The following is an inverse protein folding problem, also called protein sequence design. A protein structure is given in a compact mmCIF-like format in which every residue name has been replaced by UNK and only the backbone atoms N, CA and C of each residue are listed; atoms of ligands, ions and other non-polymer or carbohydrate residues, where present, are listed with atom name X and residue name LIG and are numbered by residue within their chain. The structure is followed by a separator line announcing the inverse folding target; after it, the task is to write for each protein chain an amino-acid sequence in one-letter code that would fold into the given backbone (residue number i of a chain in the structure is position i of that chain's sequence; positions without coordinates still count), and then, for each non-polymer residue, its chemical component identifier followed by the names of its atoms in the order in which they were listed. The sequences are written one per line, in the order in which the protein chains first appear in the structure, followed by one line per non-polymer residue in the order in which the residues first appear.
data_IF_864328108079
#
_entry.id   IF_864328108079
#
_cell.length_a   1.000
_cell.length_b   1.000
_cell.length_c   1.000
_cell.angle_alpha   90.00
_cell.angle_beta   90.00
_cell.angle_gamma   90.00
#
_symmetry.space_group_name_H-M   'P 1'
#
loop_
_entity.id
_entity.type
_entity.pdbx_description
1 polymer ?
#
# COMPACT_ATOMS: atom_id res chain seq x y z
N UNK A 1 -18.35 -24.27 -2.82
CA UNK A 1 -17.03 -24.53 -2.98
C UNK A 1 -16.37 -23.46 -3.80
N UNK A 2 -17.42 -21.71 -3.22
CA UNK A 2 -17.19 -20.66 -3.67
C UNK A 2 -16.99 -19.93 -2.22
N UNK A 3 -16.73 -20.31 -1.27
CA UNK A 3 -16.97 -19.33 -0.11
C UNK A 3 -15.76 -19.14 0.60
N UNK A 4 -14.26 -19.87 0.00
CA UNK A 4 -12.96 -19.75 0.40
C UNK A 4 -12.65 -18.35 0.37
N UNK A 5 -12.09 -17.48 1.45
CA UNK A 5 -12.10 -16.49 0.58
C UNK A 5 -10.65 -16.05 -0.10
N UNK A 6 -10.89 -14.83 -0.72
CA UNK A 6 -9.58 -14.86 -1.69
C UNK A 6 -9.15 -12.82 -1.89
N UNK A 7 -7.82 -12.82 -2.42
CA UNK A 7 -7.61 -11.83 -2.73
C UNK A 7 -8.38 -11.24 -4.04
N UNK A 8 -8.72 -9.83 -4.05
CA UNK A 8 -9.46 -9.35 -5.24
C UNK A 8 -9.05 -8.85 -5.98
N UNK A 9 -7.78 -7.76 -4.77
CA UNK A 9 -7.38 -6.77 -5.43
C UNK A 9 -6.24 -6.08 -4.30
N UNK A 10 -5.24 -5.28 -4.62
CA UNK A 10 -4.52 -4.74 -3.57
C UNK A 10 -4.57 -3.20 -4.71
N UNK A 11 -5.06 -2.35 -3.23
CA UNK A 11 -4.76 -0.62 -3.67
C UNK A 11 -3.41 -0.22 -3.00
N UNK A 12 -3.39 0.51 -3.36
CA UNK A 12 -1.30 1.13 -3.11
C UNK A 12 -1.66 2.31 -3.22
N UNK A 13 -2.11 3.15 -1.85
CA UNK A 13 -2.27 4.37 -2.25
C UNK A 13 -1.11 5.66 -1.42
N UNK A 14 -0.96 6.69 -2.03
CA UNK A 14 0.07 7.90 -1.94
C UNK A 14 -0.72 9.23 -1.25
N UNK A 15 -0.58 9.27 -0.13
CA UNK A 15 -0.92 11.15 -0.16
C UNK A 15 0.78 11.54 -0.01
N UNK A 16 0.38 13.02 -1.06
CA UNK A 16 1.74 14.00 -1.01
C UNK A 16 1.19 15.16 -0.44
N UNK A 17 1.89 15.14 0.93
CA UNK A 17 1.69 16.82 1.60
C UNK A 17 2.22 17.77 1.16
N UNK A 18 1.64 18.26 0.96
CA UNK A 18 2.38 19.74 -0.03
C UNK A 18 2.21 19.95 -1.58
N UNK A 19 1.09 18.62 -2.32
CA UNK A 19 0.65 18.63 -3.61
C UNK A 19 0.31 19.84 -4.23
N UNK A 20 -0.69 20.61 -3.33
CA UNK A 20 -1.10 21.77 -4.26
C UNK A 20 0.41 23.22 -4.64
N UNK A 21 1.27 22.87 -3.37
CA UNK A 21 2.79 23.96 -4.29
C UNK A 21 3.51 23.68 -5.58
N UNK A 22 3.50 21.86 -5.55
CA UNK A 22 4.79 21.31 -6.32
C UNK A 22 4.13 20.45 -6.95
N UNK A 23 3.93 20.42 -8.26
CA UNK A 23 3.19 19.37 -9.40
C UNK A 23 4.06 18.71 -9.61
N UNK A 24 5.46 19.08 -9.43
CA UNK A 24 6.30 18.33 -9.88
C UNK A 24 6.76 17.00 -8.61
N UNK A 25 6.20 16.82 -7.27
CA UNK A 25 6.44 16.08 -7.05
C UNK A 25 5.28 14.88 -7.06
N UNK A 26 3.99 15.13 -7.41
CA UNK A 26 3.14 14.13 -8.00
C UNK A 26 3.45 13.17 -8.96
N UNK A 27 4.55 14.21 -10.29
CA UNK A 27 4.57 13.28 -11.19
C UNK A 27 5.78 12.40 -10.37
N UNK A 28 6.60 12.74 -9.56
CA UNK A 28 7.48 11.85 -9.26
C UNK A 28 7.08 10.72 -8.24
N UNK A 29 5.66 10.78 -7.97
CA UNK A 29 4.97 10.20 -6.91
C UNK A 29 4.49 8.79 -7.94
N UNK A 30 3.61 9.77 -8.94
CA UNK A 30 3.28 8.87 -9.94
C UNK A 30 4.36 7.64 -10.53
N UNK A 31 5.84 8.24 -11.28
CA UNK A 31 6.61 7.49 -11.48
C UNK A 31 7.34 6.29 -10.42
N UNK A 32 7.36 6.83 -9.20
CA UNK A 32 8.28 5.86 -8.17
C UNK A 32 6.22 4.44 -7.80
N UNK A 33 5.35 4.91 -8.04
CA UNK A 33 4.40 3.87 -7.95
C UNK A 33 4.35 3.06 -9.08
N UNK A 34 4.63 3.50 -10.31
CA UNK A 34 4.50 3.03 -11.60
C UNK A 34 6.09 1.83 -11.86
N UNK A 35 6.44 2.24 -10.99
CA UNK A 35 7.96 1.24 -10.99
C UNK A 35 7.79 0.34 -10.33
N UNK A 36 7.70 0.47 -8.67
CA UNK A 36 7.25 -0.76 -8.00
C UNK A 36 5.85 -1.78 -8.42
N UNK A 37 5.08 -1.17 -8.96
CA UNK A 37 3.93 -1.89 -8.99
C UNK A 37 3.74 -2.27 -10.71
N UNK A 38 4.46 -1.94 -11.48
CA UNK A 38 4.46 -2.22 -12.78
C UNK A 38 3.62 -2.20 -13.32
N UNK A 39 2.48 -0.66 -12.93
CA UNK A 39 1.53 -0.51 -13.50
C UNK A 39 1.19 0.97 -13.72
N UNK A 40 1.06 1.82 -14.24
CA UNK A 40 0.79 3.39 -14.11
C UNK A 40 -0.01 3.97 -13.36
N UNK A 41 0.41 4.29 -12.44
CA UNK A 41 -0.28 5.26 -11.23
C UNK A 41 -1.27 6.21 -11.78
N UNK A 42 -2.04 5.99 -10.46
CA UNK A 42 -3.37 7.27 -11.60
C UNK A 42 -3.24 8.50 -10.49
N UNK A 43 -3.46 9.74 -10.53
CA UNK A 43 -3.08 11.00 -10.19
C UNK A 43 -4.65 10.60 -9.15
N UNK A 44 -4.77 10.41 -7.74
CA UNK A 44 -5.87 11.31 -6.96
C UNK A 44 -6.28 12.75 -6.67
N UNK A 45 -7.47 13.36 -7.47
CA UNK A 45 -7.85 14.39 -7.71
C UNK A 45 -8.63 15.01 -6.28
N UNK A 46 -8.65 15.99 -6.02
CA UNK A 46 -9.94 16.48 -4.87
C UNK A 46 -11.08 16.10 -5.20
N UNK A 47 -11.86 15.94 -4.54
CA UNK A 47 -13.52 16.00 -4.68
C UNK A 47 -14.08 17.26 -4.36
N UNK A 48 -13.85 18.09 -3.45
CA UNK A 48 -14.09 19.44 -2.53
C UNK A 48 -12.95 19.95 -1.96
N UNK A 49 -13.82 21.33 -2.34
CA UNK A 49 -12.79 22.74 -2.03
C UNK A 49 -12.59 22.98 -0.47
N UNK A 50 -11.48 22.75 0.00
CA UNK A 50 -11.40 23.08 1.29
C UNK A 50 -10.17 23.98 1.83
N UNK A 51 -10.87 25.50 2.29
CA UNK A 51 -9.74 26.33 2.72
C UNK A 51 -8.59 26.46 3.39
N UNK A 52 -8.93 25.23 4.24
CA UNK A 52 -7.46 24.92 5.84
C UNK A 52 -6.49 24.43 4.99
N UNK A 53 -7.12 23.40 3.77
CA UNK A 53 -6.00 22.79 3.03
C UNK A 53 -5.30 23.32 1.64
N UNK A 54 -6.05 24.67 1.80
CA UNK A 54 -5.59 25.48 0.24
C UNK A 54 -6.11 24.59 -0.76
N UNK A 55 -7.35 23.60 -0.63
CA UNK A 55 -7.00 22.91 -1.82
C UNK A 55 -8.53 23.43 -2.63
N UNK A 56 -8.19 23.34 -3.69
CA UNK A 56 -9.35 23.39 -4.83
C UNK A 56 -9.73 22.39 -5.23
N UNK A 57 -10.99 22.07 -6.10
CA UNK A 57 -11.36 21.31 -7.13
C UNK A 57 -10.64 20.86 -8.17
N UNK A 58 -10.79 19.56 -8.55
CA UNK A 58 -9.68 18.68 -9.08
C UNK A 58 -8.19 19.36 -9.12
N UNK A 59 -7.50 19.39 -8.31
CA UNK A 59 -6.11 19.62 -7.83
C UNK A 59 -5.46 18.53 -7.52
N UNK A 60 -4.28 17.73 -7.83
CA UNK A 60 -3.85 16.30 -7.84
C UNK A 60 -3.47 16.72 -6.25
N UNK A 61 -3.69 15.15 -5.55
CA UNK A 61 -3.07 15.38 -3.94
C UNK A 61 -2.20 14.21 -3.70
N UNK A 62 -2.56 12.89 -4.45
CA UNK A 62 -1.49 12.18 -4.99
C UNK A 62 -1.69 10.98 -5.97
N UNK A 63 -1.33 9.61 -5.38
CA UNK A 63 -1.26 9.02 -6.56
C UNK A 63 -1.77 7.27 -6.58
N UNK A 64 -2.25 7.21 -6.53
CA UNK A 64 -2.98 5.57 -6.56
C UNK A 64 -2.56 4.71 -7.35
N UNK A 65 -2.26 3.16 -7.23
CA UNK A 65 -2.84 1.82 -8.27
C UNK A 65 -3.23 0.73 -7.88
N UNK A 66 -4.12 0.24 -8.51
CA UNK A 66 -4.86 -0.82 -8.20
C UNK A 66 -4.62 -2.30 -9.11
N UNK A 67 -4.19 -3.06 -8.42
CA UNK A 67 -3.37 -4.45 -8.46
C UNK A 67 -4.51 -5.69 -9.03
N UNK A 68 -4.55 -6.30 -9.77
CA UNK A 68 -5.81 -7.46 -9.52
C UNK A 68 -5.43 -8.36 -10.68
N UNK A 69 -5.48 -9.34 -10.60
CA UNK A 69 -5.21 -11.08 -10.91
C UNK A 69 -3.58 -11.51 -10.73
N UNK A 70 -3.03 -11.53 -11.47
CA UNK A 70 -1.68 -12.13 -11.82
C UNK A 70 -0.46 -11.21 -10.88
N UNK A 71 -0.84 -9.75 -11.64
CA UNK A 71 0.40 -8.60 -10.83
C UNK A 71 -0.07 -8.32 -9.46
N UNK A 72 -1.14 -8.72 -8.57
CA UNK A 72 -1.55 -8.82 -7.43
C UNK A 72 -0.60 -9.55 -6.54
N UNK A 73 -0.28 -10.60 -7.13
CA UNK A 73 0.52 -12.14 -6.59
C UNK A 73 1.81 -11.86 -6.42
N UNK A 74 2.28 -11.25 -7.45
CA UNK A 74 3.55 -10.97 -8.08
C UNK A 74 4.24 -9.53 -7.10
N UNK A 75 3.09 -8.90 -6.82
CA UNK A 75 3.33 -7.43 -5.97
C UNK A 75 3.57 -8.08 -4.44
N UNK A 76 2.83 -8.85 -4.21
CA UNK A 76 2.76 -9.61 -2.74
C UNK A 76 3.54 -10.26 -2.45
N UNK A 77 4.53 -10.95 -3.34
CA UNK A 77 5.20 -11.99 -2.89
C UNK A 77 7.04 -11.11 -3.05
N UNK A 78 6.49 -10.07 -3.91
CA UNK A 78 7.69 -9.06 -3.95
C UNK A 78 7.80 -7.95 -2.43
N UNK A 79 6.66 -7.71 -1.99
CA UNK A 79 6.60 -6.88 -0.98
C UNK A 79 6.73 -8.14 0.61
N UNK A 80 6.51 -9.56 0.17
CA UNK A 80 6.96 -10.13 1.45
C UNK A 80 8.40 -11.12 1.55
N UNK A 81 8.86 -11.02 -0.04
CA UNK A 81 10.59 -11.32 0.00
C UNK A 81 11.48 -10.47 0.03
N UNK A 82 11.26 -9.03 -0.52
CA UNK A 82 12.14 -8.25 -0.52
C UNK A 82 11.47 -6.71 0.46
N UNK A 83 10.70 -6.38 0.54
CA UNK A 83 10.53 -5.49 0.88
C UNK A 83 10.30 -5.55 2.41
N UNK A 84 9.33 -6.07 3.24
CA UNK A 84 9.19 -6.26 4.43
C UNK A 84 10.57 -6.43 5.56
N UNK A 85 11.70 -7.18 4.92
CA UNK A 85 13.27 -7.80 5.59
C UNK A 85 13.67 -5.98 5.55
N UNK A 86 13.50 -5.45 4.55
CA UNK A 86 14.02 -4.01 4.44
C UNK A 86 13.57 -3.29 5.68
N UNK A 87 12.33 -3.06 6.05
CA UNK A 87 11.53 -2.16 7.01
C UNK A 87 12.74 -2.24 8.30
N UNK A 88 12.83 -0.64 8.48
CA UNK A 88 13.80 -0.93 9.94
C UNK A 88 12.87 -0.88 10.83
N UNK A 89 13.45 -1.86 11.66
CA UNK A 89 13.11 -2.16 13.31
C UNK A 89 11.68 -3.26 12.82
N UNK A 90 11.59 -4.06 11.60
CA UNK A 90 10.43 -5.31 11.57
C UNK A 90 10.91 -6.13 12.36
N UNK A 91 9.06 -5.93 13.12
CA UNK A 91 8.94 -6.77 14.19
C UNK A 91 7.29 -7.45 13.63
N UNK A 92 7.27 -7.43 12.81
CA UNK A 92 6.01 -8.07 12.19
C UNK A 92 5.28 -6.93 11.61
N UNK A 93 3.93 -7.15 10.81
CA UNK A 93 3.30 -6.56 10.53
C UNK A 93 1.87 -7.20 11.87
N UNK A 94 1.19 -5.33 12.34
CA UNK A 94 0.06 -5.40 12.90
C UNK A 94 -1.40 -6.36 12.32
N UNK A 95 -1.68 -7.55 13.58
CA UNK A 95 -2.66 -8.09 13.47
C UNK A 95 -3.99 -7.50 13.58
N UNK A 96 -4.03 -6.33 13.91
CA UNK A 96 -4.82 -5.56 14.84
C UNK A 96 -5.57 -3.82 13.23
N UNK A 97 -4.24 -4.44 12.23
CA UNK A 97 -5.13 -3.58 11.30
C UNK A 97 -6.09 -3.79 9.86
N UNK A 98 -7.11 -4.74 10.64
CA UNK A 98 -8.29 -5.06 9.62
C UNK A 98 -9.58 -4.44 10.00
N UNK A 99 -10.20 -3.82 9.51
CA UNK A 99 -11.79 -3.39 9.16
C UNK A 99 -12.52 -3.96 10.11
N UNK A 100 -12.65 -4.96 10.16
CA UNK A 100 -14.02 -5.53 10.65
C UNK A 100 -14.66 -6.44 9.73
N UNK A 101 -14.40 -6.15 8.47
CA UNK A 101 -15.36 -6.36 7.22
C UNK A 101 -13.80 -7.53 6.03
N UNK A 102 -12.64 -8.19 7.17
CA UNK A 102 -11.82 -8.50 6.38
C UNK A 102 -11.09 -8.18 5.30
N UNK A 103 -10.97 -6.39 5.54
CA UNK A 103 -9.74 -6.02 4.59
C UNK A 103 -8.85 -5.33 5.42
N UNK A 104 -7.96 -5.64 5.04
CA UNK A 104 -6.50 -5.41 5.87
C UNK A 104 -5.45 -3.95 4.87
N UNK A 105 -5.19 -2.83 5.78
CA UNK A 105 -4.42 -2.48 5.50
C UNK A 105 -3.18 -1.95 6.49
N UNK A 106 -1.86 -2.01 5.60
CA UNK A 106 -0.81 -2.01 5.99
C UNK A 106 -0.13 -0.25 5.96
N UNK A 107 0.47 0.53 6.75
CA UNK A 107 1.02 1.92 6.25
C UNK A 107 2.42 1.28 6.32
N UNK A 108 3.11 1.64 5.59
CA UNK A 108 4.35 2.01 5.43
C UNK A 108 5.18 3.34 5.36
N UNK A 109 5.72 3.23 6.04
CA UNK A 109 6.39 5.31 6.69
C UNK A 109 7.47 5.09 5.79
N UNK A 110 8.28 4.55 5.15
CA UNK A 110 9.33 4.84 4.46
C UNK A 110 9.01 3.78 3.08
N UNK A 111 8.89 4.45 1.29
CA UNK A 111 9.08 4.01 0.50
C UNK A 111 10.30 3.49 -0.01
N UNK A 112 11.81 3.36 0.73
CA UNK A 112 12.70 2.75 0.73
C UNK A 112 12.89 1.06 0.59
N UNK A 113 11.82 1.06 1.64
CA UNK A 113 12.21 -0.39 1.50
C UNK A 113 11.85 -1.39 0.07
N UNK A 114 11.69 -0.77 -0.73
CA UNK A 114 11.69 -1.08 -2.45
C UNK A 114 12.67 -1.43 -2.73
N UNK A 115 13.68 -2.29 -3.40
CA UNK A 115 15.12 -1.85 -3.72
C UNK A 115 14.57 -1.07 -5.49
N UNK A 116 13.95 -1.19 -6.13
CA UNK A 116 13.54 -0.26 -7.06
C UNK A 116 13.41 1.09 -7.14
N UNK A 117 13.42 1.47 -5.65
CA UNK A 117 13.78 2.90 -5.70
C UNK A 117 14.85 3.52 -5.58
N UNK A 118 15.12 4.45 -5.75
CA UNK A 118 16.59 5.03 -6.07
C UNK A 118 16.54 6.02 -4.88
N UNK A 119 17.35 5.93 -3.85
CA UNK A 119 17.15 6.72 -2.73
C UNK A 119 17.96 8.25 -3.19
N UNK A 120 18.90 8.31 -4.57
CA UNK A 120 19.53 9.74 -4.86
C UNK A 120 18.97 10.59 -5.81
N UNK A 121 17.74 9.72 -6.06
CA UNK A 121 16.07 10.63 -6.39
C UNK A 121 15.45 11.06 -5.87
N UNK A 122 15.01 10.45 -4.59
CA UNK A 122 14.13 10.59 -3.49
C UNK A 122 14.45 11.97 -2.83
N UNK A 123 13.79 12.89 -3.10
CA UNK A 123 13.74 14.50 -2.44
C UNK A 123 13.84 14.49 -0.93
N UNK A 124 12.09 13.55 -0.61
CA UNK A 124 11.63 13.35 0.57
C UNK A 124 11.29 11.98 0.94
N UNK A 125 11.65 11.61 2.15
CA UNK A 125 11.48 9.85 2.54
C UNK A 125 9.50 10.43 2.92
N UNK A 126 8.63 9.62 2.13
CA UNK A 126 7.64 9.71 2.07
C UNK A 126 6.97 8.57 2.23
N UNK A 127 5.55 7.84 2.68
CA UNK A 127 5.17 6.73 3.26
C UNK A 127 3.86 6.38 1.91
N UNK A 128 3.53 5.52 2.21
CA UNK A 128 2.51 4.99 1.31
C UNK A 128 1.57 3.92 2.19
N UNK A 129 0.25 3.64 1.71
CA UNK A 129 -0.83 2.98 2.37
C UNK A 129 -1.15 1.84 1.20
N UNK A 130 -1.16 0.69 1.92
CA UNK A 130 -1.47 -0.52 1.12
C UNK A 130 -2.34 -1.34 1.54
N UNK A 131 -3.90 -1.58 0.81
CA UNK A 131 -4.42 -2.17 1.15
C UNK A 131 -5.20 -3.40 0.55
N UNK A 132 -5.38 -4.45 1.04
CA UNK A 132 -5.36 -5.83 0.70
C UNK A 132 -7.11 -5.84 1.23
N UNK A 133 -7.79 -6.09 -0.04
CA UNK A 133 -9.29 -6.21 -0.45
C UNK A 133 -8.83 -7.58 -0.51
N UNK A 134 -9.64 -8.42 0.72
CA UNK A 134 -10.26 -9.76 0.30
C UNK A 134 -11.68 -9.75 0.13
N UNK A 135 -11.91 -11.23 0.19
CA UNK A 135 -13.59 -11.34 0.06
C UNK A 135 -13.72 -11.93 1.70
N UNK A 136 -12.98 -12.16 2.31
CA UNK A 136 -13.21 -12.63 3.51
C UNK A 136 -14.71 -11.86 4.53
N UNK A 137 -15.74 -12.45 5.32
CA UNK A 137 -16.29 -11.44 5.78
C UNK A 137 -15.81 -11.42 7.34
N UNK A 138 -15.42 -11.51 7.61
CA UNK A 138 -14.63 -11.67 9.02
C UNK A 138 -13.15 -11.50 8.92
N UNK A 139 -12.40 -10.58 9.64
CA UNK A 139 -11.27 -10.30 9.98
C UNK A 139 -10.37 -11.92 10.33
N UNK A 140 -11.02 -13.12 10.99
CA UNK A 140 -10.00 -14.38 11.50
C UNK A 140 -9.72 -15.04 10.11
N UNK A 141 -10.63 -15.07 9.27
CA UNK A 141 -10.37 -15.40 8.04
C UNK A 141 -10.27 -14.69 7.11
N UNK A 142 -9.50 -13.58 6.74
CA UNK A 142 -9.03 -12.69 5.86
C UNK A 142 -7.45 -12.31 7.14
N UNK A 143 -6.90 -12.78 8.24
CA UNK A 143 -5.89 -12.78 8.68
C UNK A 143 -5.28 -14.35 8.59
N UNK A 144 -6.53 -15.47 8.16
CA UNK A 144 -5.38 -16.76 8.18
C UNK A 144 -5.49 -16.99 7.02
N UNK A 145 -5.87 -15.89 5.89
CA UNK A 145 -5.40 -16.07 4.42
C UNK A 145 -4.17 -15.47 4.07
N UNK A 146 -3.96 -14.19 4.97
CA UNK A 146 -2.80 -13.60 4.25
C UNK A 146 -1.54 -14.07 5.24
N UNK A 147 -1.93 -15.19 6.61
CA UNK A 147 -1.02 -15.43 6.84
C UNK A 147 -0.28 -16.97 6.11
N UNK A 148 -1.46 -17.20 5.23
CA UNK A 148 -0.85 -18.76 4.62
C UNK A 148 -0.12 -18.03 2.88
N UNK A 149 -0.46 -17.17 3.18
CA UNK A 149 0.52 -16.16 2.19
C UNK A 149 1.35 -15.59 2.23
N UNK A 150 1.59 -16.57 3.84
CA UNK A 150 3.48 -15.61 3.91
C UNK A 150 3.23 -14.45 4.72
N UNK A 151 2.41 -13.34 5.03
CA UNK A 151 2.45 -12.26 5.70
C UNK A 151 3.00 -12.43 7.26
N UNK A 152 3.96 -11.80 7.19
CA UNK A 152 4.87 -12.16 8.95
C UNK A 152 4.32 -10.82 9.93
N UNK A 153 2.66 -11.47 10.73
CA UNK A 153 2.21 -11.05 12.08
C UNK A 153 3.49 -11.12 12.87
N UNK A 154 3.34 -9.85 13.64
CA UNK A 154 3.85 -9.75 14.95
C UNK A 154 3.75 -10.93 15.83
N UNK A 155 2.04 -11.15 15.56
CA UNK A 155 1.61 -12.43 16.61
C UNK A 155 1.76 -13.96 16.19
N UNK A 156 2.06 -13.98 14.33
CA UNK A 156 2.34 -15.43 14.73
C UNK A 156 3.49 -15.93 15.55
N UNK A 157 3.10 -16.87 16.44
CA UNK A 157 3.44 -17.33 17.17
C UNK A 157 3.85 -18.38 16.30
N UNK A 158 5.52 -18.55 16.12
CA UNK A 158 6.50 -19.60 15.27
C UNK A 158 5.95 -20.84 16.00
N UNK A 159 5.06 -21.57 15.53
CA UNK A 159 5.09 -22.71 15.65
C UNK A 159 6.36 -23.64 15.12
N UNK A 160 7.45 -23.66 15.77
CA UNK A 160 8.55 -24.76 16.06
C UNK A 160 9.05 -25.27 14.06
#
# INVERSE_FOLDING_TARGET
VMQAPRLEKICINRGVNGAVSDKKMIDIAIDELTTIAGQKAVPTMSKKDISNFKLRKNMPIGAKVTLRGNRMYEFLDRLIAVALPRVRDFKGVNDKSFDGRGNYTLGVTEQIIFPEIDIDKVNKITGMDITFVTTANSDQEAYELLKELGMPFKNAKTTN
#
